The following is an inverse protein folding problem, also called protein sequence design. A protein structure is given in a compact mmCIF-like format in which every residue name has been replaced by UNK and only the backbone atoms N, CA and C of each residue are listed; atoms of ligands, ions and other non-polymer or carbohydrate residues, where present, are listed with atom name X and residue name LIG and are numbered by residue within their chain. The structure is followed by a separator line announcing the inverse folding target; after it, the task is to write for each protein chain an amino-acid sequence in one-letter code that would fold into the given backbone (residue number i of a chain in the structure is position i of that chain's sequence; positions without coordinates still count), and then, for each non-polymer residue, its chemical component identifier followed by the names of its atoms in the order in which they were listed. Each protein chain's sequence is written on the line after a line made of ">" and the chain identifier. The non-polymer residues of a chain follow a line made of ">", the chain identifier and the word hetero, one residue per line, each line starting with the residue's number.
data_IF_143326142489
#
_entry.id   IF_143326142489
#
_cell.length_a   1.000
_cell.length_b   1.000
_cell.length_c   1.000
_cell.angle_alpha   90.00
_cell.angle_beta   90.00
_cell.angle_gamma   90.00
#
_symmetry.space_group_name_H-M   'P 1'
#
loop_
_entity.id
_entity.type
_entity.pdbx_description
1 polymer ?
#
# COMPACT_ATOMS: atom_id res chain seq x y z
N UNK A 1 10.67 16.65 -0.61
CA UNK A 1 10.01 15.80 -0.67
C UNK A 1 10.74 14.39 -1.69
N UNK A 2 11.26 14.79 -2.53
CA UNK A 2 11.92 13.66 -3.58
C UNK A 2 12.46 12.27 -2.41
N UNK A 3 13.65 13.26 -1.63
CA UNK A 3 15.06 12.76 -0.97
C UNK A 3 14.09 12.18 -0.02
N UNK A 4 12.73 12.59 0.91
CA UNK A 4 12.37 11.68 1.97
C UNK A 4 11.46 10.66 1.42
N UNK A 5 10.83 10.44 0.37
CA UNK A 5 10.58 9.87 -0.70
C UNK A 5 11.36 8.77 -0.86
N UNK A 6 12.26 8.84 -1.66
CA UNK A 6 13.46 7.98 -2.10
C UNK A 6 13.84 6.94 -0.77
N UNK A 7 14.42 8.14 0.59
CA UNK A 7 14.82 7.71 1.41
C UNK A 7 13.73 6.56 2.41
N UNK A 8 12.50 6.73 2.05
CA UNK A 8 11.46 5.72 3.08
C UNK A 8 11.51 4.87 2.72
N UNK A 9 11.61 4.80 0.77
CA UNK A 9 11.45 3.80 -0.60
C UNK A 9 12.68 3.09 0.34
N UNK A 10 13.81 3.45 -0.02
CA UNK A 10 14.73 2.51 0.13
C UNK A 10 15.07 1.76 1.22
N UNK A 11 14.81 2.39 2.72
CA UNK A 11 15.14 1.66 3.79
C UNK A 11 13.83 0.64 4.07
N UNK A 12 12.74 1.22 3.88
CA UNK A 12 11.67 -0.03 3.60
C UNK A 12 11.69 -1.36 2.68
N UNK A 13 12.35 -1.29 1.59
CA UNK A 13 12.64 -2.19 0.52
C UNK A 13 13.69 -3.03 1.44
N UNK A 14 14.82 -2.25 1.79
CA UNK A 14 15.98 -3.30 2.41
C UNK A 14 15.61 -3.79 3.58
N UNK A 15 14.31 -3.38 4.55
CA UNK A 15 14.19 -3.81 5.64
C UNK A 15 13.35 -5.24 5.55
N UNK A 16 12.17 -4.77 4.46
CA UNK A 16 11.19 -5.69 3.67
C UNK A 16 12.05 -7.12 3.29
N UNK A 17 12.74 -6.42 2.27
CA UNK A 17 13.72 -8.01 2.12
C UNK A 17 14.48 -8.34 2.38
N UNK A 18 15.13 -8.45 3.77
CA UNK A 18 16.10 -8.57 4.66
C UNK A 18 14.61 -9.71 5.89
N UNK A 19 13.81 -8.93 5.93
CA UNK A 19 12.28 -9.94 6.69
C UNK A 19 12.13 -11.22 5.50
N UNK A 20 11.42 -10.64 4.49
CA UNK A 20 11.21 -11.89 3.32
C UNK A 20 12.04 -12.92 2.97
N UNK A 21 13.43 -12.59 3.27
CA UNK A 21 14.62 -13.65 3.19
C UNK A 21 14.90 -14.62 4.47
N UNK A 22 14.41 -14.09 5.62
CA UNK A 22 14.68 -14.91 6.65
C UNK A 22 13.44 -15.75 6.82
N UNK A 23 12.23 -14.63 6.39
CA UNK A 23 10.69 -16.11 6.26
C UNK A 23 11.13 -17.04 5.09
N UNK A 24 11.57 -16.94 3.73
CA UNK A 24 12.00 -17.61 2.93
C UNK A 24 12.73 -19.20 3.52
N UNK A 25 14.27 -18.12 4.16
CA UNK A 25 14.92 -19.43 4.95
C UNK A 25 14.41 -20.09 5.65
N UNK A 26 12.91 -20.12 6.12
CA UNK A 26 12.21 -21.11 6.93
C UNK A 26 11.42 -21.66 6.44
N UNK A 27 11.46 -21.92 5.31
CA UNK A 27 10.19 -22.15 4.19
C UNK A 27 9.16 -21.75 4.30
N UNK A 28 8.95 -20.84 5.09
CA UNK A 28 7.25 -20.09 5.03
C UNK A 28 6.78 -19.15 3.68
N UNK A 29 6.93 -19.96 2.63
CA UNK A 29 6.72 -18.73 1.05
C UNK A 29 5.22 -18.49 1.71
N UNK A 30 4.25 -18.76 2.05
CA UNK A 30 3.00 -18.38 2.01
C UNK A 30 2.82 -16.80 2.98
N UNK A 31 3.54 -16.97 4.19
CA UNK A 31 3.79 -15.75 4.74
C UNK A 31 4.62 -14.65 4.37
N UNK A 32 5.82 -15.20 3.43
CA UNK A 32 6.31 -14.42 2.84
C UNK A 32 5.68 -13.20 1.68
N UNK A 33 4.98 -14.24 0.83
CA UNK A 33 4.46 -13.85 0.10
C UNK A 33 3.04 -12.57 0.33
N UNK A 34 2.47 -13.51 1.49
CA UNK A 34 1.47 -12.18 2.07
C UNK A 34 2.12 -11.19 2.48
N UNK A 35 3.00 -10.67 3.38
CA UNK A 35 4.16 -9.76 3.82
C UNK A 35 4.16 -8.91 2.78
N UNK A 36 5.17 -9.18 1.95
CA UNK A 36 5.84 -8.81 0.97
C UNK A 36 5.05 -7.82 -0.19
N UNK A 37 3.58 -8.28 -0.28
CA UNK A 37 2.37 -8.00 -0.59
C UNK A 37 1.85 -6.88 0.00
N UNK A 38 1.56 -7.03 1.56
CA UNK A 38 1.47 -5.99 2.48
C UNK A 38 2.42 -4.98 2.57
N UNK A 39 3.53 -5.20 2.49
CA UNK A 39 4.49 -4.22 3.03
C UNK A 39 4.95 -3.51 1.38
N UNK A 40 4.37 -4.21 0.14
CA UNK A 40 4.37 -3.13 -0.83
C UNK A 40 3.03 -2.24 -1.22
N UNK A 41 1.99 -2.75 -0.56
CA UNK A 41 0.71 -1.82 -0.54
C UNK A 41 1.14 -0.49 0.49
N UNK A 42 1.71 -0.79 1.75
CA UNK A 42 2.36 0.23 2.96
C UNK A 42 2.81 1.07 2.12
N UNK A 43 3.72 0.47 1.40
CA UNK A 43 5.55 1.48 1.12
C UNK A 43 5.19 2.20 -0.19
N UNK A 44 3.93 1.97 -1.12
CA UNK A 44 3.22 2.81 -2.16
C UNK A 44 2.39 3.80 -1.34
N UNK A 45 1.64 3.31 -0.35
CA UNK A 45 0.98 4.33 -0.21
C UNK A 45 1.68 5.45 1.07
N UNK A 46 2.71 5.32 1.72
CA UNK A 46 3.64 5.61 2.21
C UNK A 46 4.22 7.06 1.61
N UNK A 47 4.61 6.19 0.41
CA UNK A 47 4.89 7.07 -0.57
C UNK A 47 4.55 8.68 -1.27
N UNK A 48 3.12 7.70 -1.44
CA UNK A 48 2.04 9.04 -1.95
C UNK A 48 1.82 9.84 -0.93
N UNK A 49 1.56 9.59 0.66
CA UNK A 49 1.80 10.60 1.73
C UNK A 49 2.54 11.46 1.68
N UNK A 50 4.05 10.89 1.69
CA UNK A 50 5.11 11.70 1.87
C UNK A 50 5.60 12.46 0.77
N UNK A 51 4.88 12.50 -0.31
CA UNK A 51 5.13 12.94 -1.44
C UNK A 51 3.85 14.50 -1.67
N UNK A 52 3.48 14.66 -0.72
CA UNK A 52 2.40 15.47 -0.79
C UNK A 52 1.03 15.34 -2.63
N UNK A 53 1.22 14.70 -2.89
CA UNK A 53 0.51 14.21 -4.09
C UNK A 53 -1.15 14.68 -3.14
N UNK A 54 -1.45 15.80 -3.79
CA UNK A 54 -3.22 16.19 -3.46
C UNK A 54 -4.29 14.88 -3.62
N UNK A 55 -3.86 13.93 -2.73
CA UNK A 55 -4.53 12.44 -3.05
C UNK A 55 -6.11 13.18 -2.73
N UNK A 56 -6.92 13.16 -4.06
CA UNK A 56 -7.77 13.10 -3.72
C UNK A 56 -8.69 12.37 -2.45
N UNK A 57 -9.04 13.56 -1.74
CA UNK A 57 -9.62 12.62 -0.25
C UNK A 57 -9.82 11.70 -0.09
N UNK A 58 -9.36 10.75 0.76
CA UNK A 58 -9.68 9.16 0.55
C UNK A 58 -11.40 9.04 0.44
N UNK A 59 -11.95 9.87 0.51
CA UNK A 59 -13.62 10.18 -0.09
C UNK A 59 -13.86 9.55 -1.60
N UNK A 60 -12.87 10.36 -2.32
CA UNK A 60 -13.38 10.63 -3.91
C UNK A 60 -12.77 8.90 -4.31
N UNK A 61 -11.88 7.71 -3.68
CA UNK A 61 -11.93 6.65 -4.46
C UNK A 61 -13.33 5.98 -4.05
N UNK A 62 -13.60 5.97 -2.68
CA UNK A 62 -14.49 5.55 -1.66
C UNK A 62 -16.04 5.88 -2.44
N UNK A 63 -16.06 7.01 -2.70
CA UNK A 63 -16.83 7.81 -3.28
C UNK A 63 -17.83 6.99 -4.68
N UNK A 64 -16.52 6.73 -5.61
CA UNK A 64 -16.59 6.70 -7.11
C UNK A 64 -16.93 4.65 -7.18
N UNK A 65 -16.55 3.85 -6.06
CA UNK A 65 -17.01 2.80 -5.87
C UNK A 65 -18.40 2.60 -5.21
N UNK A 66 -18.64 3.00 -4.10
CA UNK A 66 -19.90 3.56 -3.15
C UNK A 66 -21.12 3.79 -3.62
N UNK A 67 -20.84 5.00 -4.44
CA UNK A 67 -21.85 6.01 -4.95
C UNK A 67 -23.00 4.94 -6.10
N UNK A 68 -21.80 4.33 -6.95
CA UNK A 68 -23.16 3.47 -8.11
C UNK A 68 -23.26 2.16 -6.80
N UNK A 69 -23.30 1.81 -6.31
CA UNK A 69 -24.11 0.55 -5.16
C UNK A 69 -25.12 1.09 -4.63
N UNK A 70 -24.55 2.59 -3.70
CA UNK A 70 -25.72 3.49 -3.32
C UNK A 70 -26.65 4.10 -4.62
N UNK A 71 -26.61 4.11 -5.64
CA UNK A 71 -27.79 4.72 -6.74
C UNK A 71 -28.70 3.60 -6.94
N UNK A 72 -27.78 2.04 -6.98
CA UNK A 72 -28.59 1.19 -7.30
C UNK A 72 -29.49 0.25 -6.00
N UNK A 73 -29.16 0.95 -5.09
CA UNK A 73 -30.39 0.52 -3.84
C UNK A 73 -31.24 1.52 -3.39
N UNK A 74 -31.08 2.72 -3.93
CA UNK A 74 -31.78 3.93 -3.76
C UNK A 74 -32.80 4.26 -4.85
N UNK A 75 -32.64 3.24 -5.67
CA UNK A 75 -33.62 3.04 -7.10
C UNK A 75 -34.38 2.04 -7.45
N UNK A 76 -34.78 1.45 -5.98
CA UNK A 76 -36.01 0.87 -5.61
C UNK A 76 -36.89 1.11 -4.76
#
# INVERSE_FOLDING_TARGET
>A
MIVQTTGFALILMIWSFVRIQSLVSKQKFKVAAVYGGLMGVSTLVGCLLIARVDVPSTIIPFKMIFEPIGKLILTQ
#
